data_IF_174346646549
#
_entry.id   IF_174346646549
#
_cell.length_a   1.000
_cell.length_b   1.000
_cell.length_c   1.000
_cell.angle_alpha   90.00
_cell.angle_beta   90.00
_cell.angle_gamma   90.00
#
_symmetry.space_group_name_H-M   'P 1'
#
loop_
_entity.id
_entity.type
_entity.pdbx_description
1 polymer ?
#
# COMPACT_ATOMS: atom_id res chain seq x y z
N UNK A 1 10.99 -42.81 -48.62
CA UNK A 1 11.24 -43.20 -47.13
C UNK A 1 10.15 -42.65 -46.70
N UNK A 2 9.26 -43.43 -46.14
CA UNK A 2 8.11 -42.87 -45.20
C UNK A 2 8.69 -42.65 -44.00
N UNK A 3 8.94 -41.25 -43.17
CA UNK A 3 9.44 -40.93 -42.38
C UNK A 3 8.09 -41.33 -41.10
N UNK A 4 9.13 -42.41 -40.19
CA UNK A 4 7.88 -42.38 -39.35
C UNK A 4 6.97 -41.21 -38.39
N UNK A 5 5.77 -41.63 -38.13
CA UNK A 5 4.86 -40.31 -37.76
C UNK A 5 5.26 -40.25 -36.47
N UNK A 6 5.35 -38.73 -35.66
CA UNK A 6 5.20 -38.69 -34.26
C UNK A 6 4.02 -38.06 -33.90
N UNK A 7 3.78 -38.89 -32.35
CA UNK A 7 2.60 -38.40 -31.49
C UNK A 7 3.07 -37.84 -30.58
N UNK A 8 1.82 -36.64 -30.29
CA UNK A 8 2.29 -35.85 -29.35
C UNK A 8 1.20 -35.73 -28.09
N UNK A 9 1.36 -36.34 -27.28
CA UNK A 9 0.41 -35.98 -26.20
C UNK A 9 0.37 -35.21 -25.16
N UNK A 10 -0.61 -34.23 -25.05
CA UNK A 10 -0.61 -33.24 -23.80
C UNK A 10 -2.02 -33.28 -23.20
N UNK A 11 -1.71 -33.15 -22.09
CA UNK A 11 -2.62 -32.82 -21.30
C UNK A 11 -2.65 -31.92 -20.00
N UNK A 12 -3.86 -31.32 -19.65
CA UNK A 12 -3.72 -30.17 -18.86
C UNK A 12 -3.00 -30.54 -17.61
N UNK A 13 -1.98 -29.45 -17.00
CA UNK A 13 -1.66 -30.15 -15.93
C UNK A 13 -0.16 -30.90 -15.77
N UNK A 14 0.29 -31.91 -17.40
CA UNK A 14 1.55 -32.77 -17.14
C UNK A 14 2.21 -31.83 -18.57
N UNK A 15 3.65 -32.16 -18.22
CA UNK A 15 4.53 -31.85 -19.55
C UNK A 15 4.18 -32.75 -20.48
N UNK A 16 4.33 -32.17 -21.55
CA UNK A 16 3.70 -32.52 -23.23
C UNK A 16 5.11 -33.13 -23.44
N UNK A 17 4.39 -34.48 -23.84
CA UNK A 17 5.28 -35.83 -24.51
C UNK A 17 5.18 -36.40 -25.96
N UNK A 18 6.80 -36.77 -26.50
CA UNK A 18 6.15 -37.12 -27.54
C UNK A 18 6.94 -38.60 -28.12
N UNK A 19 6.10 -39.10 -28.94
CA UNK A 19 7.03 -40.21 -29.10
C UNK A 19 6.52 -40.87 -30.86
N UNK A 20 8.10 -41.28 -30.97
CA UNK A 20 8.01 -41.79 -32.41
C UNK A 20 6.81 -43.60 -33.02
N UNK A 21 5.94 -43.55 -33.74
CA UNK A 21 5.32 -44.43 -33.82
C UNK A 21 6.15 -45.25 -34.98
N UNK A 22 6.55 -46.31 -35.02
CA UNK A 22 7.04 -47.64 -35.99
C UNK A 22 5.72 -48.28 -36.20
N UNK A 23 6.12 -48.92 -37.49
CA UNK A 23 5.49 -49.35 -38.36
C UNK A 23 4.92 -51.08 -38.03
N UNK A 24 4.00 -51.84 -37.39
CA UNK A 24 3.45 -52.47 -37.17
C UNK A 24 3.16 -52.40 -34.89
N UNK A 25 3.43 -51.34 -34.85
CA UNK A 25 2.96 -50.95 -33.31
C UNK A 25 1.43 -50.58 -33.00
N UNK A 26 0.64 -51.61 -32.53
CA UNK A 26 -0.59 -51.45 -32.28
C UNK A 26 -0.70 -50.66 -30.63
N UNK A 27 -0.30 -50.66 -29.58
CA UNK A 27 -0.64 -50.11 -28.90
C UNK A 27 1.05 -49.70 -28.42
N UNK A 28 0.56 -48.31 -27.52
CA UNK A 28 1.41 -47.38 -27.00
C UNK A 28 1.36 -47.05 -25.70
N UNK A 29 2.30 -47.09 -24.85
CA UNK A 29 1.95 -46.76 -23.28
C UNK A 29 2.66 -45.24 -23.39
N UNK A 30 2.29 -44.11 -22.62
CA UNK A 30 2.61 -42.53 -22.69
C UNK A 30 2.63 -42.37 -20.89
N UNK A 31 3.52 -42.57 -20.23
CA UNK A 31 3.57 -41.58 -19.10
C UNK A 31 3.97 -40.38 -18.69
N UNK A 32 3.01 -39.60 -18.84
CA UNK A 32 2.77 -38.02 -19.12
C UNK A 32 3.44 -37.86 -17.02
N UNK A 33 4.53 -37.07 -17.20
CA UNK A 33 4.88 -36.29 -15.59
C UNK A 33 4.15 -34.82 -15.58
N UNK A 34 3.49 -35.22 -14.29
CA UNK A 34 3.29 -33.83 -13.58
C UNK A 34 3.94 -33.14 -13.66
N UNK A 35 3.10 -32.17 -14.66
CA UNK A 35 4.05 -30.61 -14.69
C UNK A 35 3.30 -29.76 -13.36
N UNK A 36 4.35 -29.92 -11.87
CA UNK A 36 3.70 -28.63 -10.96
C UNK A 36 4.58 -27.47 -10.62
N UNK A 37 4.98 -27.36 -11.99
CA UNK A 37 5.47 -25.66 -12.18
C UNK A 37 4.22 -24.50 -12.86
N UNK A 38 3.25 -24.54 -11.43
CA UNK A 38 1.92 -23.50 -11.60
C UNK A 38 2.93 -22.41 -11.78
N UNK A 39 3.67 -21.52 -12.65
CA UNK A 39 4.08 -20.31 -12.98
C UNK A 39 3.20 -19.13 -11.97
N UNK A 40 3.48 -18.67 -10.82
CA UNK A 40 2.76 -17.86 -10.18
C UNK A 40 2.18 -16.59 -11.53
N UNK A 41 1.24 -16.62 -11.70
CA UNK A 41 0.89 -15.24 -12.39
C UNK A 41 0.54 -13.97 -11.43
N UNK A 42 1.70 -13.60 -11.06
CA UNK A 42 1.77 -12.23 -10.32
C UNK A 42 1.04 -11.02 -11.29
N UNK A 43 -0.46 -10.80 -10.76
CA UNK A 43 -0.98 -9.94 -11.92
C UNK A 43 -0.56 -8.34 -11.09
N UNK A 44 0.49 -7.94 -11.28
CA UNK A 44 0.68 -6.42 -10.14
C UNK A 44 -0.26 -5.33 -11.25
N UNK A 45 -1.38 -4.99 -10.75
CA UNK A 45 -2.19 -4.02 -11.00
C UNK A 45 -1.97 -3.44 -10.20
N UNK A 46 -1.28 -1.99 -10.32
CA UNK A 46 -1.44 -0.96 -9.53
C UNK A 46 -2.32 0.03 -9.94
N UNK A 47 -3.35 0.00 -9.42
CA UNK A 47 -4.46 0.94 -10.03
C UNK A 47 -3.90 2.72 -9.61
N UNK A 48 -3.99 3.39 -10.31
CA UNK A 48 -3.80 4.87 -10.17
C UNK A 48 -4.67 5.60 -9.40
N UNK A 49 -4.12 6.42 -8.52
CA UNK A 49 -4.98 7.40 -7.88
C UNK A 49 -5.69 6.73 -7.11
N UNK A 50 -6.87 7.14 -6.68
CA UNK A 50 -8.25 7.08 -5.85
C UNK A 50 -8.97 6.06 -6.16
N UNK A 51 -9.23 5.04 -5.47
CA UNK A 51 -10.08 3.81 -5.90
C UNK A 51 -10.77 3.67 -4.74
N UNK A 52 -12.15 2.47 -5.28
CA UNK A 52 -13.14 2.02 -4.17
C UNK A 52 -12.66 0.45 -4.68
N UNK A 53 -12.65 0.05 -3.15
CA UNK A 53 -12.31 -1.41 -3.32
C UNK A 53 -14.01 -2.46 -3.41
N UNK A 54 -14.01 -3.24 -4.81
CA UNK A 54 -15.01 -4.24 -4.74
C UNK A 54 -14.94 -5.30 -3.68
N UNK A 55 -13.69 -5.78 -3.44
CA UNK A 55 -13.33 -6.95 -2.69
C UNK A 55 -13.50 -7.12 -1.50
N UNK A 56 -13.25 -5.75 -0.75
CA UNK A 56 -13.73 -5.77 0.78
C UNK A 56 -14.99 -5.49 0.88
N UNK A 57 -15.34 -6.17 2.42
CA UNK A 57 -17.06 -6.72 2.76
C UNK A 57 -17.32 -5.02 3.05
N UNK A 58 -16.34 -3.96 3.15
CA UNK A 58 -17.00 -2.80 3.80
C UNK A 58 -16.41 -1.73 2.92
N UNK A 59 -17.00 -0.82 2.52
CA UNK A 59 -16.79 0.50 1.63
C UNK A 59 -15.86 0.93 1.88
N UNK A 60 -14.33 0.63 1.18
CA UNK A 60 -13.11 0.99 1.89
C UNK A 60 -12.41 1.48 0.17
N UNK A 61 -12.17 3.24 0.59
CA UNK A 61 -11.76 3.52 -0.44
C UNK A 61 -9.74 3.78 -0.27
N UNK A 62 -9.44 3.48 -1.24
CA UNK A 62 -7.96 3.43 -1.30
C UNK A 62 -7.24 4.83 -1.97
N UNK A 63 -6.30 5.13 -1.42
CA UNK A 63 -5.56 6.36 -2.07
C UNK A 63 -4.38 6.19 -2.21
N UNK A 64 -3.22 5.58 -3.50
CA UNK A 64 -2.29 4.74 -3.51
C UNK A 64 -1.25 5.53 -3.23
N UNK A 65 0.21 5.62 -3.16
CA UNK A 65 1.29 6.38 -3.07
C UNK A 65 1.33 7.72 -4.24
N UNK A 66 1.08 6.91 -5.55
CA UNK A 66 1.00 7.69 -6.58
C UNK A 66 0.28 9.34 -6.45
N UNK A 67 -0.94 8.92 -5.84
CA UNK A 67 -1.82 10.10 -5.38
C UNK A 67 -1.27 10.79 -4.07
N UNK A 68 -0.41 10.49 -3.32
CA UNK A 68 0.06 10.72 -2.26
C UNK A 68 1.40 11.61 -2.11
N UNK A 69 1.99 11.60 -3.77
CA UNK A 69 3.05 11.92 -4.37
C UNK A 69 2.48 12.93 -4.61
N UNK A 70 1.21 13.33 -5.60
CA UNK A 70 0.36 14.79 -6.01
C UNK A 70 0.53 15.56 -5.23
N UNK A 71 -0.48 15.08 -4.40
CA UNK A 71 -0.41 16.22 -3.18
C UNK A 71 0.68 16.49 -2.72
N UNK A 72 2.24 16.45 -2.72
CA UNK A 72 3.12 16.91 -2.50
C UNK A 72 3.44 17.40 -1.49
N UNK A 73 2.80 16.77 -0.06
CA UNK A 73 2.74 17.08 1.00
C UNK A 73 4.02 16.43 1.85
N UNK A 74 3.89 17.12 3.31
CA UNK A 74 4.66 16.69 3.80
C UNK A 74 4.23 15.88 5.47
N UNK A 75 2.79 16.13 5.51
CA UNK A 75 2.20 14.80 6.80
C UNK A 75 1.27 14.03 6.42
N UNK A 76 0.74 13.59 7.25
CA UNK A 76 -0.53 12.64 6.93
C UNK A 76 -1.97 13.48 6.65
N UNK A 77 -1.47 14.94 7.11
CA UNK A 77 -3.22 15.27 7.39
C UNK A 77 -3.09 15.99 6.44
N UNK A 78 -1.99 16.30 5.80
CA UNK A 78 -1.75 17.17 4.07
C UNK A 78 -2.72 16.09 3.05
N UNK A 79 -2.51 15.04 3.31
CA UNK A 79 -2.43 13.91 2.13
C UNK A 79 -3.81 13.53 1.61
N UNK A 80 -4.42 14.30 2.98
CA UNK A 80 -6.35 13.85 2.41
C UNK A 80 -6.78 15.58 1.84
N UNK A 81 -5.77 16.27 1.64
CA UNK A 81 -6.56 17.39 0.76
C UNK A 81 -7.16 17.25 -0.75
N UNK A 82 -6.92 16.12 -1.22
CA UNK A 82 -7.37 15.57 -2.53
C UNK A 82 -8.36 15.10 -2.28
N UNK A 83 -8.80 14.19 -1.24
CA UNK A 83 -9.71 13.08 -0.87
C UNK A 83 -11.02 14.01 -0.71
N UNK A 84 -12.85 13.13 -1.36
CA UNK A 84 -13.30 14.37 -0.62
C UNK A 84 -14.36 13.40 0.30
N UNK A 85 -13.76 12.63 0.61
CA UNK A 85 -14.43 12.02 2.12
C UNK A 85 -13.97 12.51 2.97
N UNK A 86 -12.57 12.81 3.46
CA UNK A 86 -11.95 13.00 4.57
C UNK A 86 -11.46 14.57 4.68
N UNK A 87 -11.73 15.55 4.98
CA UNK A 87 -11.32 16.84 5.25
C UNK A 87 -10.56 17.16 6.69
N UNK A 88 -9.35 18.34 6.08
CA UNK A 88 -8.68 18.67 7.23
C UNK A 88 -9.15 20.27 8.02
N UNK A 89 -8.87 20.35 9.46
CA UNK A 89 -9.01 21.52 9.95
C UNK A 89 -8.19 21.61 10.66
N UNK A 90 -7.46 23.18 10.85
CA UNK A 90 -6.85 23.77 12.11
C UNK A 90 -7.74 23.11 13.62
N UNK A 91 -6.96 22.30 14.52
CA UNK A 91 -7.99 22.65 15.75
C UNK A 91 -7.49 23.64 16.46
N UNK A 92 -6.45 24.08 16.52
CA UNK A 92 -5.43 25.08 17.36
C UNK A 92 -4.27 26.15 16.54
N UNK A 93 -4.75 27.30 16.12
CA UNK A 93 -4.23 28.23 15.50
C UNK A 93 -2.73 28.43 15.95
N UNK A 94 -2.60 28.12 17.27
CA UNK A 94 -1.19 28.52 18.25
C UNK A 94 -0.01 27.60 17.84
N UNK A 95 -0.46 26.08 17.87
CA UNK A 95 0.40 25.12 17.82
C UNK A 95 0.44 24.58 16.27
N UNK A 96 -0.58 24.89 15.36
CA UNK A 96 -0.81 24.68 14.10
C UNK A 96 -1.04 22.92 13.92
N UNK A 97 -2.10 22.52 15.06
CA UNK A 97 -2.47 21.28 14.95
C UNK A 97 -3.63 21.30 14.57
N UNK A 98 -3.63 20.34 13.44
CA UNK A 98 -4.68 19.90 12.83
C UNK A 98 -5.54 18.65 13.45
N UNK A 99 -6.81 18.62 12.99
CA UNK A 99 -7.62 17.51 12.98
C UNK A 99 -8.32 17.02 11.74
N UNK A 100 -8.76 15.51 11.59
CA UNK A 100 -9.34 15.44 10.74
C UNK A 100 -10.74 14.89 10.88
N UNK A 101 -11.57 14.99 9.57
CA UNK A 101 -12.63 14.92 9.63
C UNK A 101 -13.39 14.18 8.49
N UNK A 102 -14.20 13.33 8.71
CA UNK A 102 -14.66 11.71 7.92
C UNK A 102 -16.30 12.18 8.08
N UNK A 103 -16.68 12.56 6.76
CA UNK A 103 -18.23 12.70 6.68
C UNK A 103 -18.49 13.80 7.75
N UNK A 104 -17.84 15.09 7.58
CA UNK A 104 -18.13 15.85 8.75
C UNK A 104 -18.31 15.55 10.04
N UNK A 105 -17.71 14.06 10.49
CA UNK A 105 -17.72 13.99 11.88
C UNK A 105 -16.55 14.29 12.61
N UNK A 106 -16.23 14.90 13.82
CA UNK A 106 -14.78 14.54 14.51
C UNK A 106 -13.69 13.90 14.43
N UNK A 107 -12.34 14.27 14.58
CA UNK A 107 -11.84 13.15 14.78
C UNK A 107 -11.59 12.04 15.34
N UNK A 108 -12.14 12.38 16.79
CA UNK A 108 -12.36 11.63 18.03
C UNK A 108 -13.53 9.92 17.62
N UNK A 109 -13.91 10.71 16.23
CA UNK A 109 -14.88 9.08 16.03
C UNK A 109 -14.21 8.65 14.94
N UNK A 110 -13.05 9.04 14.99
CA UNK A 110 -12.23 8.12 13.12
C UNK A 110 -11.21 7.67 14.02
N UNK A 111 -10.87 6.28 13.68
CA UNK A 111 -10.00 5.44 14.43
C UNK A 111 -8.54 5.74 13.37
N UNK A 112 -7.72 5.72 13.87
CA UNK A 112 -6.08 5.75 12.81
C UNK A 112 -5.29 4.24 13.67
N UNK A 113 -5.45 3.66 12.33
CA UNK A 113 -4.77 2.38 12.61
C UNK A 113 -3.46 2.45 11.19
N UNK A 114 -2.11 1.65 12.16
CA UNK A 114 -1.28 1.56 11.18
C UNK A 114 -0.91 -0.01 11.15
N UNK A 115 -0.94 -0.34 9.72
CA UNK A 115 -0.49 -1.84 9.62
C UNK A 115 -1.99 -3.08 10.15
N UNK A 116 -3.12 -2.20 10.08
CA UNK A 116 -4.27 -2.84 10.76
C UNK A 116 -4.62 -2.98 12.26
N UNK A 117 -2.86 -2.35 13.20
CA UNK A 117 -2.94 -2.00 14.25
C UNK A 117 -3.02 -0.39 14.84
N UNK A 118 -4.29 -0.29 15.82
CA UNK A 118 -4.43 1.08 16.78
C UNK A 118 -3.48 1.58 16.68
N UNK A 119 -2.84 3.09 16.36
CA UNK A 119 -1.70 3.65 16.69
C UNK A 119 -2.11 5.00 17.43
N UNK A 120 -2.36 6.13 16.32
CA UNK A 120 -2.62 7.32 17.42
C UNK A 120 -4.24 7.38 17.90
N UNK A 121 -4.11 7.78 18.97
CA UNK A 121 -5.51 7.59 20.02
C UNK A 121 -5.73 8.92 21.00
N UNK A 122 -7.07 9.55 21.13
CA UNK A 122 -7.74 10.46 21.40
C UNK A 122 -7.24 11.70 21.43
N UNK A 123 -6.47 12.27 22.51
CA UNK A 123 -5.94 13.57 22.66
C UNK A 123 -4.84 13.93 21.76
N UNK A 124 -4.23 12.73 21.32
CA UNK A 124 -2.90 12.42 20.60
C UNK A 124 -3.40 12.68 19.10
N UNK A 125 -4.39 12.70 18.35
CA UNK A 125 -4.45 12.04 17.52
C UNK A 125 -4.28 13.60 16.24
N UNK A 126 -4.84 14.73 16.97
CA UNK A 126 -4.57 16.24 16.56
C UNK A 126 -2.88 16.12 16.01
N UNK A 127 -2.33 16.02 17.44
CA UNK A 127 -0.69 16.46 17.14
C UNK A 127 -0.06 15.53 15.96
N UNK A 128 -0.59 14.40 16.35
CA UNK A 128 0.31 12.48 15.53
C UNK A 128 0.24 12.81 14.28
N UNK A 129 -0.95 13.41 13.82
CA UNK A 129 -0.99 13.45 12.16
C UNK A 129 -0.27 14.14 11.49
N UNK A 130 0.55 14.99 12.07
CA UNK A 130 1.76 16.03 11.99
C UNK A 130 2.94 15.18 11.95
N UNK A 131 3.17 14.01 12.80
CA UNK A 131 4.66 13.16 12.82
C UNK A 131 4.96 12.42 11.67
N UNK A 132 3.48 12.19 10.72
CA UNK A 132 4.15 10.94 9.97
C UNK A 132 4.01 11.23 8.63
N UNK A 133 4.90 11.77 7.96
CA UNK A 133 5.19 11.91 6.94
C UNK A 133 5.08 11.38 5.23
N UNK A 134 3.88 11.81 4.21
CA UNK A 134 3.91 11.50 3.72
C UNK A 134 4.44 10.52 2.68
N UNK A 135 5.54 10.66 2.49
CA UNK A 135 6.95 10.34 1.29
C UNK A 135 6.85 8.81 2.26
N UNK A 136 6.51 8.29 3.17
CA UNK A 136 6.82 6.96 3.81
C UNK A 136 5.04 6.41 3.85
N UNK A 137 4.38 6.56 3.23
CA UNK A 137 3.16 6.05 3.07
C UNK A 137 3.44 5.33 1.22
N UNK A 138 3.01 4.18 1.66
CA UNK A 138 2.62 3.28 0.26
C UNK A 138 1.14 3.43 0.12
N UNK A 139 0.20 3.75 1.13
CA UNK A 139 -1.20 3.67 1.02
C UNK A 139 -1.90 3.99 1.57
N UNK A 140 -3.11 4.60 1.86
CA UNK A 140 -4.23 5.06 2.85
C UNK A 140 -5.39 4.24 2.09
N UNK A 141 -5.99 3.43 3.33
CA UNK A 141 -7.09 3.15 3.20
C UNK A 141 -8.20 3.63 4.14
N UNK A 142 -9.28 4.28 3.75
CA UNK A 142 -10.36 5.16 4.33
C UNK A 142 -11.60 3.92 3.90
N UNK A 143 -12.04 3.02 5.58
CA UNK A 143 -12.80 2.79 5.44
C UNK A 143 -13.93 3.57 6.47
N UNK A 144 -15.37 3.95 5.22
CA UNK A 144 -16.70 4.42 6.15
C UNK A 144 -17.64 3.00 6.92
N UNK A 145 -18.01 3.95 8.01
CA UNK A 145 -18.76 3.11 8.79
C UNK A 145 -18.03 2.69 9.81
N UNK A 146 -18.43 1.78 10.69
CA UNK A 146 -18.03 1.06 12.16
C UNK A 146 -17.04 0.04 11.59
N UNK A 147 -15.61 -0.30 12.23
CA UNK A 147 -14.95 -1.00 11.70
C UNK A 147 -14.91 -2.78 12.46
N UNK A 148 -14.13 -3.48 12.09
CA UNK A 148 -14.23 -4.73 12.57
C UNK A 148 -13.61 -4.46 14.45
N UNK A 149 -14.58 -5.25 14.95
CA UNK A 149 -14.97 -5.57 16.45
C UNK A 149 -13.55 -5.60 17.22
N UNK A 150 -12.77 -6.50 16.26
CA UNK A 150 -10.84 -7.03 16.80
C UNK A 150 -9.97 -5.28 16.66
N UNK A 151 -10.56 -4.64 15.97
CA UNK A 151 -9.74 -3.05 15.97
C UNK A 151 -10.07 -2.54 17.15
N UNK A 152 -11.42 -2.47 18.28
CA UNK A 152 -11.70 -1.91 18.89
C UNK A 152 -13.10 -0.97 18.66
N UNK A 153 -13.63 -0.27 19.61
CA UNK A 153 -14.81 0.63 19.75
C UNK A 153 -14.79 2.16 18.85
N UNK A 154 -13.48 2.47 18.68
CA UNK A 154 -13.24 3.86 18.20
C UNK A 154 -13.68 4.25 17.51
N UNK A 155 -14.02 3.49 16.18
CA UNK A 155 -14.48 3.50 14.72
C UNK A 155 -16.23 3.66 14.46
N UNK A 156 -16.01 5.06 14.92
CA UNK A 156 -17.93 5.26 15.00
C UNK A 156 -18.34 5.71 13.76
N UNK A 157 -17.46 6.97 13.06
CA UNK A 157 -17.65 7.59 11.57
C UNK A 157 -17.02 6.63 10.68
N UNK A 158 -16.06 6.09 10.60
CA UNK A 158 -14.63 4.89 10.12
C UNK A 158 -13.54 5.22 10.60
N UNK A 159 -12.44 4.36 9.66
CA UNK A 159 -11.14 3.83 10.23
C UNK A 159 -10.47 4.00 8.73
N UNK A 160 -9.10 4.84 9.30
CA UNK A 160 -8.37 4.80 8.57
C UNK A 160 -6.88 4.35 8.46
N UNK A 161 -6.30 3.31 7.79
CA UNK A 161 -5.62 2.33 7.59
C UNK A 161 -4.55 3.24 6.99
N UNK A 162 -3.45 3.45 7.57
CA UNK A 162 -1.92 3.76 6.88
C UNK A 162 -1.26 2.62 6.61
N UNK A 163 -0.53 2.27 5.25
CA UNK A 163 0.48 1.40 4.62
C UNK A 163 1.75 2.29 4.46
N UNK A 164 3.09 1.43 5.44
CA UNK A 164 4.15 2.10 4.87
C UNK A 164 4.82 1.41 4.05
N UNK A 165 5.44 1.84 3.08
CA UNK A 165 6.51 1.06 2.21
C UNK A 165 7.00 0.35 2.82
N UNK A 166 7.00 -1.05 2.16
CA UNK A 166 7.80 -2.24 2.89
C UNK A 166 9.36 -2.31 2.58
N UNK A 167 9.57 -2.94 3.22
CA UNK A 167 11.53 -2.88 3.52
C UNK A 167 11.70 -3.77 2.03
N UNK A 168 11.31 -4.64 1.46
CA UNK A 168 11.59 -5.57 0.38
C UNK A 168 11.31 -4.69 -1.00
N UNK A 169 10.04 -3.23 -1.31
CA UNK A 169 9.59 -2.78 -2.11
C UNK A 169 9.88 -1.17 -1.68
N UNK A 170 10.52 -0.86 -1.16
CA UNK A 170 11.57 0.33 -0.35
C UNK A 170 12.49 0.62 -1.72
N UNK A 171 12.39 1.84 -2.36
CA UNK A 171 13.85 2.13 -2.97
C UNK A 171 15.25 1.67 -2.58
N UNK A 172 15.76 1.67 -2.90
CA UNK A 172 17.64 2.18 -2.38
C UNK A 172 17.70 3.31 -2.15
N UNK A 173 17.52 4.41 -2.79
CA UNK A 173 17.85 5.61 -1.96
C UNK A 173 16.54 6.60 -2.21
N UNK A 174 15.47 6.82 -1.73
CA UNK A 174 15.25 8.17 -1.78
C UNK A 174 14.75 9.55 -0.88
N UNK A 175 15.14 10.46 -1.36
CA UNK A 175 15.80 11.87 -0.98
C UNK A 175 14.39 12.47 -1.61
N UNK A 176 13.75 13.55 -0.75
CA UNK A 176 12.91 14.84 -1.39
C UNK A 176 12.95 15.80 -0.28
N UNK A 177 13.18 16.92 -0.47
CA UNK A 177 13.55 17.99 0.44
C UNK A 177 12.41 18.90 -0.55
N UNK A 178 11.67 19.60 0.65
CA UNK A 178 10.63 20.53 0.55
C UNK A 178 10.62 21.78 1.27
N UNK A 179 10.81 23.17 0.52
CA UNK A 179 10.68 24.32 1.42
C UNK A 179 9.08 25.15 0.98
N UNK A 180 8.78 26.36 1.59
CA UNK A 180 7.94 26.93 1.41
C UNK A 180 8.34 28.28 1.35
N UNK A 181 7.79 29.70 1.07
CA UNK A 181 7.76 30.80 1.42
C UNK A 181 7.59 31.01 3.06
N UNK A 182 6.29 29.76 3.60
CA UNK A 182 6.59 30.61 5.30
C UNK A 182 7.54 29.86 5.91
N UNK A 183 9.11 29.91 6.05
CA UNK A 183 10.06 29.45 6.42
C UNK A 183 10.05 27.56 6.95
N UNK A 184 9.24 27.15 6.22
CA UNK A 184 9.02 25.59 6.20
C UNK A 184 10.16 24.72 5.72
N UNK A 185 11.50 24.18 6.26
CA UNK A 185 12.17 23.17 4.97
C UNK A 185 11.81 21.98 5.62
N UNK A 186 11.66 20.95 5.13
CA UNK A 186 11.70 19.37 5.35
C UNK A 186 12.32 18.87 4.44
N UNK A 187 12.85 17.86 5.34
CA UNK A 187 13.48 16.37 4.29
C UNK A 187 13.08 15.47 4.72
N UNK A 188 13.50 14.38 3.99
CA UNK A 188 12.96 13.18 3.93
C UNK A 188 13.87 12.30 3.21
N UNK A 189 14.40 11.07 4.14
CA UNK A 189 14.83 10.35 3.53
C UNK A 189 14.51 8.55 3.33
N UNK A 190 14.49 7.75 2.52
CA UNK A 190 13.87 6.47 2.28
C UNK A 190 15.24 5.95 2.11
N UNK A 191 15.34 4.53 2.65
CA UNK A 191 16.80 3.75 2.10
C UNK A 191 16.27 2.22 2.40
N UNK A 192 16.05 1.56 1.57
CA UNK A 192 15.93 0.11 1.29
C UNK A 192 17.33 -0.85 0.93
N UNK A 193 17.10 -1.86 1.55
CA UNK A 193 17.96 -3.04 1.21
C UNK A 193 17.79 -4.11 2.27
N UNK A 194 18.00 -5.31 1.02
CA UNK A 194 17.92 -6.71 0.92
C UNK A 194 19.48 -7.38 2.30
N UNK A 195 19.55 -7.38 3.23
CA UNK A 195 20.67 -8.41 3.92
C UNK A 195 20.41 -9.59 3.29
N UNK A 196 19.79 -10.65 2.94
CA UNK A 196 19.53 -11.82 2.22
C UNK A 196 18.01 -12.34 1.88
N UNK A 197 17.93 -13.57 1.00
CA UNK A 197 16.45 -14.23 0.68
C UNK A 197 14.99 -14.10 1.55
N UNK A 198 15.44 -13.50 2.94
CA UNK A 198 14.63 -13.82 3.83
C UNK A 198 14.40 -12.54 5.08
N UNK A 199 15.58 -11.58 5.15
CA UNK A 199 15.79 -10.69 5.53
C UNK A 199 16.02 -9.42 4.82
N UNK A 200 15.18 -8.00 4.74
CA UNK A 200 15.24 -6.99 4.01
C UNK A 200 14.89 -5.82 5.36
N UNK A 201 15.55 -4.56 5.16
CA UNK A 201 15.23 -3.53 6.34
C UNK A 201 15.26 -2.20 5.67
N UNK A 202 14.64 -1.59 5.86
CA UNK A 202 14.39 0.35 5.25
C UNK A 202 14.85 0.88 6.29
N UNK A 203 15.31 2.20 6.23
CA UNK A 203 15.68 3.18 7.10
C UNK A 203 14.55 4.77 6.78
N UNK A 204 13.81 4.87 7.43
CA UNK A 204 13.31 6.32 7.55
C UNK A 204 13.84 6.77 8.01
N UNK A 205 14.19 8.59 7.04
CA UNK A 205 14.46 9.74 8.82
C UNK A 205 13.50 10.92 7.91
N UNK A 206 13.31 11.65 8.87
CA UNK A 206 12.72 12.88 8.70
C UNK A 206 12.99 14.07 9.66
N UNK A 207 13.24 15.12 8.74
CA UNK A 207 13.64 16.13 9.63
C UNK A 207 12.52 17.56 9.26
N UNK A 208 12.63 17.93 9.72
CA UNK A 208 11.48 19.31 9.86
C UNK A 208 11.90 20.14 10.60
N UNK A 209 11.97 21.56 10.05
CA UNK A 209 12.17 23.24 10.41
C UNK A 209 11.05 24.38 9.90
N UNK A 210 10.80 25.14 10.81
CA UNK A 210 9.83 26.12 10.65
C UNK A 210 10.47 27.43 11.23
N UNK A 211 10.79 28.15 10.77
CA UNK A 211 11.63 29.25 10.78
C UNK A 211 10.82 30.18 10.90
N UNK A 212 9.51 30.63 10.37
CA UNK A 212 8.44 31.69 10.96
C UNK A 212 8.69 31.32 12.55
N UNK A 213 9.08 32.81 13.10
CA UNK A 213 8.44 33.02 14.19
C UNK A 213 7.29 34.13 13.40
N UNK A 214 5.60 33.45 14.41
CA UNK A 214 4.97 34.53 14.56
C UNK A 214 4.90 35.38 15.17
N UNK A 215 5.41 36.38 15.18
CA UNK A 215 5.44 37.88 15.94
C UNK A 215 3.95 37.90 16.56
#
# INVERSE_FOLDING_TARGET
>A
AISDPILVVSYIGYTNDSIHIHHGQNEVEIILEVNNTLKEVVITNKAPGTFVSRLDPILTENITGAELKKAACCNLSESFETNASVDQSYSDAVTGAKQIHLLGSSGTYIQLIKKNIPNIRGLATPFGLGYIPGSWMESIQISKGTSAVRNGFEAISGQINIEFIKPDEAPKLFLNAYANMHGKIEGNLISGFKINDRWSTAIFAHAENLSNKVD
#
